data_IF_259881557151
#
_entry.id   IF_259881557151
#
_cell.length_a   1.000
_cell.length_b   1.000
_cell.length_c   1.000
_cell.angle_alpha   90.00
_cell.angle_beta   90.00
_cell.angle_gamma   90.00
#
_symmetry.space_group_name_H-M   'P 1'
#
loop_
_entity.id
_entity.type
_entity.pdbx_description
1 polymer ?
#
# COMPACT_ATOMS: atom_id res chain seq x y z
N UNK A 1 22.65 18.05 -24.27
CA UNK A 1 21.33 18.18 -24.36
C UNK A 1 20.67 18.30 -23.23
N UNK A 2 19.39 18.04 -22.96
CA UNK A 2 19.24 18.94 -21.55
C UNK A 2 19.11 18.18 -20.37
N UNK A 3 20.20 17.14 -20.58
CA UNK A 3 20.80 16.62 -19.17
C UNK A 3 21.87 16.09 -19.76
N UNK A 4 23.07 15.83 -19.32
CA UNK A 4 24.34 15.51 -19.71
C UNK A 4 24.52 14.11 -19.26
N UNK A 5 24.19 13.90 -17.94
CA UNK A 5 24.06 12.69 -17.64
C UNK A 5 22.96 11.98 -16.28
N UNK A 6 22.67 11.05 -16.08
CA UNK A 6 21.84 10.41 -15.02
C UNK A 6 22.29 11.36 -13.69
N UNK A 7 23.40 11.87 -13.02
CA UNK A 7 23.49 12.34 -12.19
C UNK A 7 22.89 14.03 -12.54
N UNK A 8 23.13 14.17 -13.38
CA UNK A 8 22.29 15.26 -13.70
C UNK A 8 20.42 15.65 -13.69
N UNK A 9 20.13 14.96 -14.00
CA UNK A 9 18.75 14.52 -14.98
C UNK A 9 18.30 13.85 -12.94
N UNK A 10 19.23 13.45 -11.83
CA UNK A 10 18.85 12.94 -10.80
C UNK A 10 18.92 14.75 -9.54
N UNK A 11 20.02 15.44 -10.09
CA UNK A 11 20.28 16.69 -9.15
C UNK A 11 19.11 17.40 -9.46
N UNK A 12 18.31 17.51 -11.23
CA UNK A 12 18.00 18.50 -11.92
C UNK A 12 18.17 20.19 -11.22
N UNK A 13 19.30 20.50 -11.06
CA UNK A 13 19.97 21.85 -10.21
C UNK A 13 19.38 21.52 -9.14
N UNK A 14 18.78 22.60 -9.26
CA UNK A 14 18.46 23.38 -7.42
C UNK A 14 17.26 22.87 -7.22
N UNK A 15 16.06 22.12 -8.03
CA UNK A 15 14.82 21.90 -7.97
C UNK A 15 14.66 20.31 -7.73
N UNK A 16 15.34 19.33 -7.71
CA UNK A 16 15.25 17.52 -8.26
C UNK A 16 15.17 17.15 -6.57
N UNK A 17 15.88 17.74 -5.89
CA UNK A 17 14.66 17.46 -4.24
C UNK A 17 13.74 17.71 -3.90
N UNK A 18 13.32 18.80 -4.35
CA UNK A 18 11.88 19.44 -4.50
C UNK A 18 10.93 18.07 -5.05
N UNK A 19 11.22 18.38 -6.17
CA UNK A 19 10.89 17.27 -7.29
C UNK A 19 10.56 15.44 -6.79
N UNK A 20 11.68 15.09 -6.10
CA UNK A 20 11.74 13.92 -5.41
C UNK A 20 10.84 13.68 -4.40
N UNK A 21 11.06 14.78 -3.11
CA UNK A 21 9.83 14.79 -2.31
C UNK A 21 8.41 14.67 -2.77
N UNK A 22 8.12 15.58 -4.06
CA UNK A 22 6.69 15.48 -4.11
C UNK A 22 6.44 14.00 -4.41
N UNK A 23 7.23 13.31 -4.98
CA UNK A 23 7.44 11.91 -5.82
C UNK A 23 7.19 10.95 -4.93
N UNK A 24 8.12 11.05 -3.96
CA UNK A 24 7.93 10.25 -2.49
C UNK A 24 6.71 10.42 -1.88
N UNK A 25 6.51 11.64 -1.78
CA UNK A 25 4.82 12.05 -0.62
C UNK A 25 3.97 11.31 -1.50
N UNK A 26 3.79 11.44 -2.60
CA UNK A 26 2.89 11.00 -3.67
C UNK A 26 2.34 9.08 -3.54
N UNK A 27 3.68 8.86 -3.94
CA UNK A 27 4.27 7.08 -3.68
C UNK A 27 3.45 6.84 -2.56
N UNK A 28 4.23 7.40 -1.19
CA UNK A 28 3.70 7.07 -0.01
C UNK A 28 1.95 7.35 -0.19
N UNK A 29 1.51 8.25 -0.60
CA UNK A 29 0.22 8.34 -0.35
C UNK A 29 -0.70 7.03 -0.81
N UNK A 30 0.04 6.50 -2.40
CA UNK A 30 -0.20 5.50 -3.32
C UNK A 30 -0.54 4.42 -1.96
N UNK A 31 0.51 3.78 -1.56
CA UNK A 31 1.51 2.77 -1.06
C UNK A 31 0.36 2.35 0.39
N UNK A 32 -0.11 3.83 0.88
CA UNK A 32 -0.99 3.67 2.13
C UNK A 32 -2.21 3.18 1.59
N UNK A 33 -2.68 4.35 0.25
CA UNK A 33 -4.20 3.87 0.26
C UNK A 33 -4.45 2.21 -0.46
N UNK A 34 -3.50 1.66 -0.86
CA UNK A 34 -3.49 -0.06 -1.34
C UNK A 34 -3.45 -0.59 0.19
N UNK A 35 -2.30 -0.48 0.99
CA UNK A 35 -2.61 -1.36 2.22
C UNK A 35 -3.71 -1.55 2.64
N UNK A 36 -3.59 0.08 3.13
CA UNK A 36 -5.43 0.08 3.74
C UNK A 36 -6.53 -1.48 3.28
N UNK A 37 -6.79 -1.30 2.35
CA UNK A 37 -7.98 -2.24 1.86
C UNK A 37 -7.20 -3.61 1.92
N UNK A 38 -6.08 -4.10 1.83
CA UNK A 38 -5.60 -5.14 2.01
C UNK A 38 -5.96 -5.55 3.03
N UNK A 39 -5.65 -4.89 4.11
CA UNK A 39 -5.41 -4.90 5.42
C UNK A 39 -7.08 -5.03 6.22
N UNK A 40 -7.61 -4.23 5.67
CA UNK A 40 -9.06 -4.32 5.71
C UNK A 40 -9.58 -6.15 5.58
N UNK A 41 -9.77 -6.14 3.93
CA UNK A 41 -9.93 -7.51 3.61
C UNK A 41 -9.61 -8.95 4.47
N UNK A 42 -7.90 -8.65 4.73
CA UNK A 42 -7.51 -9.61 5.58
C UNK A 42 -8.47 -9.51 7.17
N UNK A 43 -8.33 -8.91 7.30
CA UNK A 43 -9.69 -8.86 8.92
C UNK A 43 -10.76 -9.24 8.85
N UNK A 44 -11.65 -9.14 7.45
CA UNK A 44 -12.54 -9.46 7.26
C UNK A 44 -12.83 -11.18 6.83
N UNK A 45 -11.74 -11.46 6.13
CA UNK A 45 -11.72 -13.25 5.85
C UNK A 45 -11.83 -13.60 6.91
N UNK A 46 -10.61 -13.20 8.25
CA UNK A 46 -10.32 -14.16 9.41
C UNK A 46 -11.93 -14.04 10.07
N UNK A 47 -12.50 -12.93 10.06
CA UNK A 47 -13.69 -12.87 10.79
C UNK A 47 -15.03 -13.67 10.48
N UNK A 48 -14.84 -14.13 9.08
CA UNK A 48 -16.24 -14.82 8.37
C UNK A 48 -15.63 -16.47 8.58
N UNK A 49 -13.85 -16.53 8.53
CA UNK A 49 -13.35 -17.98 8.79
C UNK A 49 -14.18 -18.39 10.38
N UNK A 50 -13.72 -17.45 11.47
CA UNK A 50 -14.39 -18.20 12.81
C UNK A 50 -15.56 -18.18 12.81
N UNK A 51 -16.48 -17.39 12.23
CA UNK A 51 -17.67 -17.61 12.13
C UNK A 51 -18.18 -18.97 11.43
N UNK A 52 -18.00 -19.32 10.40
CA UNK A 52 -17.99 -20.31 9.58
C UNK A 52 -17.79 -21.68 11.15
N UNK A 53 -16.53 -21.23 11.63
CA UNK A 53 -16.45 -22.44 12.68
C UNK A 53 -16.83 -22.55 13.36
N UNK A 54 -17.73 -21.78 13.94
CA UNK A 54 -18.46 -21.85 15.14
C UNK A 54 -20.06 -22.58 14.27
N UNK A 55 -20.86 -22.47 13.46
CA UNK A 55 -21.59 -22.61 12.49
C UNK A 55 -21.83 -24.39 12.66
N UNK A 56 -20.34 -24.77 11.80
CA UNK A 56 -20.08 -26.26 11.69
C UNK A 56 -20.08 -26.54 12.77
N UNK A 57 -19.69 -26.13 14.61
CA UNK A 57 -19.89 -26.93 15.69
C UNK A 57 -21.23 -27.34 16.08
N UNK A 58 -21.99 -25.93 16.03
CA UNK A 58 -23.38 -25.60 16.55
C UNK A 58 -23.94 -26.85 15.56
N UNK A 59 -23.81 -26.88 14.29
CA UNK A 59 -24.80 -27.58 13.74
C UNK A 59 -24.26 -29.36 13.78
N UNK A 60 -23.46 -29.59 14.13
CA UNK A 60 -22.86 -31.00 14.57
C UNK A 60 -23.32 -31.43 15.76
N UNK A 61 -23.61 -30.35 16.66
CA UNK A 61 -23.79 -30.95 18.13
C UNK A 61 -25.68 -30.89 17.80
N UNK A 62 -26.12 -30.31 16.65
CA UNK A 62 -28.00 -30.53 16.54
C UNK A 62 -28.28 -31.43 15.77
#
# INVERSE_FOLDING_TARGET
MFFDSFAEFLAMGKHGFYVWLCYGITALVIIANILAPIRQRKKLIEQQARLQRREKKNASEA
#
